data_IF_572848146681
#
_entry.id   IF_572848146681
#
_cell.length_a   1.000
_cell.length_b   1.000
_cell.length_c   1.000
_cell.angle_alpha   90.00
_cell.angle_beta   90.00
_cell.angle_gamma   90.00
#
_symmetry.space_group_name_H-M   'P 1'
#
loop_
_entity.id
_entity.type
_entity.pdbx_description
1 polymer ?
#
# COMPACT_ATOMS: atom_id res chain seq x y z
N UNK A 1 -9.02 -4.22 2.34
CA UNK A 1 -7.78 -4.32 2.94
C UNK A 1 -7.49 -6.00 2.12
N UNK A 2 -5.74 -6.28 2.15
CA UNK A 2 -5.16 -7.07 1.52
C UNK A 2 -4.16 -7.62 2.40
N UNK A 3 -3.88 -8.79 2.17
CA UNK A 3 -2.81 -9.33 2.85
C UNK A 3 -1.59 -10.48 1.47
N UNK A 4 -0.52 -9.69 2.27
CA UNK A 4 0.81 -11.19 1.41
C UNK A 4 1.79 -11.23 2.13
N UNK A 5 2.29 -12.33 1.93
CA UNK A 5 3.24 -13.06 2.55
C UNK A 5 4.46 -13.09 1.37
N UNK A 6 5.62 -13.17 2.49
CA UNK A 6 6.68 -12.75 1.77
C UNK A 6 7.98 -13.22 2.77
N UNK A 7 8.23 -14.43 2.61
CA UNK A 7 9.14 -15.20 3.96
C UNK A 7 8.62 -14.72 5.30
N UNK A 8 9.31 -14.65 6.22
CA UNK A 8 9.47 -13.87 7.61
C UNK A 8 8.07 -12.64 7.45
N UNK A 9 7.99 -12.38 6.67
CA UNK A 9 7.06 -10.60 6.42
C UNK A 9 5.39 -10.91 5.89
N UNK A 10 4.73 -10.53 6.48
CA UNK A 10 3.38 -10.29 6.33
C UNK A 10 3.26 -9.36 6.10
N UNK A 11 3.03 -9.00 5.01
CA UNK A 11 2.11 -7.42 4.72
C UNK A 11 0.89 -7.01 4.76
N UNK A 12 0.37 -6.22 5.01
CA UNK A 12 -0.73 -5.51 5.72
C UNK A 12 -1.33 -4.51 4.79
N UNK A 13 -2.72 -4.53 3.99
CA UNK A 13 -2.93 -2.89 4.06
C UNK A 13 -4.35 -2.39 4.73
N UNK A 14 -4.36 -1.35 4.88
CA UNK A 14 -5.52 -0.49 5.45
C UNK A 14 -5.81 0.69 4.51
N UNK A 15 -6.47 0.71 3.61
CA UNK A 15 -7.00 1.77 2.69
C UNK A 15 -7.86 2.90 3.38
N UNK A 16 -7.42 4.04 3.33
CA UNK A 16 -7.80 4.86 3.63
C UNK A 16 -9.31 5.50 3.21
N UNK A 17 -9.89 5.02 3.79
CA UNK A 17 -11.45 5.45 3.66
C UNK A 17 -12.27 6.00 5.24
N UNK A 18 -11.25 5.79 6.34
CA UNK A 18 -12.21 6.97 7.40
C UNK A 18 -11.08 7.62 7.79
N UNK A 19 -10.50 8.63 8.60
CA UNK A 19 -10.01 9.02 9.20
C UNK A 19 -8.92 8.13 10.50
N UNK A 20 -7.55 8.95 10.60
CA UNK A 20 -6.99 7.87 12.01
C UNK A 20 -6.49 6.69 11.47
N UNK A 21 -6.02 6.72 10.17
CA UNK A 21 -5.26 5.70 9.52
C UNK A 21 -3.78 5.77 9.12
N UNK A 22 -2.55 5.94 9.43
CA UNK A 22 -1.29 6.33 9.93
C UNK A 22 -0.56 5.92 9.31
N UNK A 23 -0.76 4.62 8.36
CA UNK A 23 0.10 3.95 7.12
C UNK A 23 -1.11 3.15 6.59
N UNK A 24 -0.79 3.29 5.40
CA UNK A 24 -1.98 1.78 4.63
C UNK A 24 -1.15 1.55 4.47
N UNK A 25 -0.09 0.95 4.07
CA UNK A 25 0.92 -0.30 4.15
C UNK A 25 1.80 -0.99 5.37
N UNK A 26 1.59 -1.79 5.93
CA UNK A 26 2.46 -2.24 7.08
C UNK A 26 3.06 -3.36 6.96
N UNK A 27 3.48 -4.18 8.03
CA UNK A 27 4.01 -5.36 7.96
C UNK A 27 3.96 -6.04 9.59
N UNK A 28 4.04 -7.39 9.74
CA UNK A 28 4.36 -7.89 10.70
C UNK A 28 5.48 -8.84 10.49
N UNK A 29 6.45 -9.49 11.33
CA UNK A 29 6.92 -10.10 11.35
C UNK A 29 6.89 -11.69 11.83
N UNK A 30 6.81 -12.76 11.17
CA UNK A 30 6.12 -13.96 11.57
C UNK A 30 6.54 -14.38 13.05
N UNK A 31 8.17 -14.84 12.64
CA UNK A 31 9.06 -14.84 13.85
C UNK A 31 8.83 -14.61 15.00
N UNK A 32 8.95 -13.14 14.75
CA UNK A 32 8.67 -12.15 16.35
C UNK A 32 7.19 -11.90 16.61
N UNK A 33 6.52 -11.42 15.92
CA UNK A 33 4.92 -11.20 16.20
C UNK A 33 4.15 -12.28 16.24
N UNK A 34 4.70 -13.58 15.52
CA UNK A 34 3.63 -14.62 15.00
C UNK A 34 2.85 -15.40 17.01
N UNK A 35 3.15 -15.34 17.67
CA UNK A 35 2.85 -15.43 19.02
C UNK A 35 2.00 -14.61 19.82
N UNK A 36 1.87 -13.58 19.29
CA UNK A 36 0.72 -12.37 19.97
C UNK A 36 -0.41 -12.78 19.11
N UNK A 37 -1.83 -12.94 19.70
CA UNK A 37 -2.79 -12.73 19.30
C UNK A 37 -2.87 -11.85 18.44
N UNK A 38 -2.33 -10.63 18.80
CA UNK A 38 -3.08 -9.31 17.75
C UNK A 38 -1.85 -8.45 17.97
N UNK A 39 -0.65 -8.32 17.21
CA UNK A 39 0.45 -7.44 17.32
C UNK A 39 0.58 -6.23 16.96
N UNK A 40 1.24 -5.18 17.07
CA UNK A 40 1.09 -4.26 16.88
C UNK A 40 1.53 -4.31 15.27
N UNK A 41 0.50 -3.36 13.99
CA UNK A 41 1.31 -3.43 12.94
C UNK A 41 2.14 -2.08 12.58
N UNK A 42 3.37 -2.19 12.19
CA UNK A 42 4.37 -1.60 11.43
C UNK A 42 4.79 -0.98 10.25
N UNK A 43 4.10 0.36 10.37
CA UNK A 43 4.71 1.08 9.07
C UNK A 43 5.97 0.67 7.95
N UNK A 44 5.63 0.25 7.11
CA UNK A 44 6.17 0.21 6.05
C UNK A 44 6.95 0.89 4.62
N UNK A 45 8.51 1.65 4.37
CA UNK A 45 9.20 0.59 5.29
C UNK A 45 9.91 0.97 6.17
N UNK A 46 9.19 2.37 6.83
CA UNK A 46 9.16 2.89 7.93
C UNK A 46 8.18 4.14 8.08
N UNK A 47 7.36 4.98 9.12
CA UNK A 47 6.59 5.77 9.40
C UNK A 47 7.04 7.33 8.19
N UNK A 48 8.13 7.29 7.89
CA UNK A 48 8.14 8.78 7.30
C UNK A 48 8.34 8.36 6.07
N UNK A 49 8.77 7.44 5.49
CA UNK A 49 8.58 7.33 4.02
C UNK A 49 7.12 6.39 3.71
N UNK A 50 6.80 5.68 4.80
CA UNK A 50 5.41 4.98 4.45
C UNK A 50 4.28 6.51 3.96
N UNK A 51 4.38 7.41 4.96
CA UNK A 51 3.49 8.73 4.22
C UNK A 51 3.48 8.99 2.57
N UNK A 52 4.29 8.60 1.97
CA UNK A 52 4.31 8.94 0.37
C UNK A 52 3.22 8.36 -0.11
N UNK A 53 2.43 6.77 0.72
CA UNK A 53 1.35 6.01 0.17
C UNK A 53 0.22 6.58 0.31
N UNK A 54 -0.73 7.31 -0.60
CA UNK A 54 -1.59 7.43 -0.12
C UNK A 54 -2.88 6.67 0.54
N UNK A 55 -3.38 5.73 -0.42
CA UNK A 55 -3.80 4.43 -0.11
C UNK A 55 -4.09 3.54 -0.88
N UNK A 56 -3.64 2.01 -0.42
CA UNK A 56 -3.00 0.92 -0.78
C UNK A 56 -4.46 -0.02 -0.53
N UNK A 57 -4.47 -0.88 -1.68
CA UNK A 57 -5.93 -1.96 -1.36
C UNK A 57 -5.33 -3.02 -1.54
N UNK A 58 -4.30 -3.90 -1.97
CA UNK A 58 -3.70 -4.63 -2.51
C UNK A 58 -2.00 -4.49 -2.95
N UNK A 59 -1.51 -5.81 -2.40
CA UNK A 59 0.06 -5.71 -2.62
C UNK A 59 0.47 -7.10 -3.40
N UNK A 60 1.74 -7.59 -4.21
CA UNK A 60 1.56 -8.42 -4.75
C UNK A 60 3.07 -8.59 -5.18
N UNK A 61 4.36 -9.79 -4.14
CA UNK A 61 5.51 -10.15 -4.16
C UNK A 61 5.16 -10.81 -5.71
N UNK A 62 6.84 -10.23 -6.69
CA UNK A 62 6.92 -11.33 -7.48
C UNK A 62 7.96 -11.90 -7.27
N UNK A 63 8.96 -13.16 -7.94
CA UNK A 63 9.93 -13.80 -8.13
C UNK A 63 11.37 -12.95 -7.90
N UNK A 64 11.31 -11.51 -8.42
CA UNK A 64 12.58 -10.77 -7.90
C UNK A 64 12.56 -10.45 -6.66
N UNK A 65 11.18 -10.90 -5.63
CA UNK A 65 11.51 -9.68 -4.45
C UNK A 65 11.43 -8.31 -4.70
N UNK A 66 10.33 -8.00 -5.63
CA UNK A 66 9.73 -6.89 -5.48
C UNK A 66 8.07 -7.11 -4.83
N UNK A 67 8.01 -5.63 -3.97
CA UNK A 67 6.59 -5.75 -4.09
C UNK A 67 5.69 -4.24 -4.56
N UNK A 68 4.83 -5.22 -5.16
CA UNK A 68 4.02 -4.05 -6.59
C UNK A 68 2.70 -3.87 -5.28
N UNK A 69 2.28 -3.04 -5.86
CA UNK A 69 1.10 -1.93 -5.39
C UNK A 69 0.32 -0.48 -6.60
N UNK A 70 -1.24 -0.81 -6.03
CA UNK A 70 -1.34 0.56 -6.61
C UNK A 70 -1.77 1.68 -5.42
N UNK A 71 -1.19 2.47 -5.22
CA UNK A 71 -1.17 3.65 -4.55
C UNK A 71 -2.56 4.38 -5.39
N UNK A 72 -3.91 4.71 -5.24
CA UNK A 72 -4.79 5.18 -5.89
C UNK A 72 -4.57 6.60 -5.72
N UNK A 73 -4.01 7.18 -4.34
CA UNK A 73 -4.05 8.88 -4.20
C UNK A 73 -5.12 8.89 -3.91
N UNK A 74 -5.68 8.24 -3.28
CA UNK A 74 -7.63 9.44 -3.39
C UNK A 74 -7.56 8.62 -1.56
N UNK A 75 -8.30 10.10 -0.85
CA UNK A 75 -9.05 9.21 0.40
C UNK A 75 -10.35 9.45 0.23
N UNK A 76 -11.07 8.32 0.64
CA UNK A 76 -12.25 7.18 0.50
C UNK A 76 -12.87 7.55 2.05
N UNK A 77 -13.05 9.15 2.59
CA UNK A 77 -13.53 9.27 3.35
C UNK A 77 -15.35 9.31 3.30
N UNK A 78 -16.21 8.81 4.01
CA UNK A 78 -17.48 9.03 3.40
C UNK A 78 -17.79 10.48 3.89
N UNK A 79 -18.86 11.06 2.34
CA UNK A 79 -18.61 12.59 2.59
C UNK A 79 -18.35 13.68 2.27
N UNK A 80 -16.93 13.03 1.81
CA UNK A 80 -15.48 14.01 1.64
C UNK A 80 -14.36 12.96 0.98
N UNK A 81 -14.44 12.68 -0.12
CA UNK A 81 -13.73 12.03 -0.66
C UNK A 81 -12.53 13.05 -1.58
N UNK A 82 -11.46 12.54 -1.63
CA UNK A 82 -10.29 13.67 -1.96
C UNK A 82 -8.86 13.17 -2.75
N UNK A 83 -8.72 13.62 -3.65
CA UNK A 83 -8.08 13.19 -4.68
C UNK A 83 -6.38 13.92 -4.45
N UNK A 84 -5.27 13.44 -3.54
CA UNK A 84 -4.83 14.07 -3.14
C UNK A 84 -3.36 13.77 -4.06
N UNK A 85 -3.41 12.79 -4.76
CA UNK A 85 -2.35 12.83 -5.89
C UNK A 85 -2.70 11.21 -7.43
N UNK A 86 -2.00 11.72 -8.22
CA UNK A 86 -2.70 10.81 -9.30
C UNK A 86 -2.01 9.75 -8.86
N UNK A 87 -3.41 8.84 -9.08
CA UNK A 87 -3.08 6.90 -8.82
C UNK A 87 -1.47 6.33 -9.42
N UNK A 88 -1.08 5.67 -9.03
CA UNK A 88 -0.03 5.50 -9.20
C UNK A 88 0.55 3.68 -8.85
N UNK A 89 1.10 2.94 -10.18
CA UNK A 89 1.74 1.70 -9.48
C UNK A 89 2.92 1.68 -8.64
N UNK A 90 3.35 1.69 -7.58
CA UNK A 90 4.46 1.88 -6.65
C UNK A 90 5.14 0.52 -6.45
N UNK A 91 6.36 0.55 -6.43
CA UNK A 91 7.05 -0.69 -6.16
C UNK A 91 8.37 -0.62 -5.39
N UNK A 92 8.59 -1.39 -4.59
CA UNK A 92 9.55 -1.70 -3.14
C UNK A 92 10.44 -3.03 -3.66
N UNK A 93 11.54 -2.28 -4.02
CA UNK A 93 12.85 -3.56 -3.41
C UNK A 93 12.67 -3.99 -2.11
N UNK A 94 12.01 -5.45 -1.77
CA UNK A 94 12.13 -6.26 -0.70
C UNK A 94 13.36 -6.53 0.18
N UNK A 95 14.40 -6.80 -0.72
CA UNK A 95 16.15 -6.65 -0.16
C UNK A 95 16.33 -5.39 0.71
N UNK A 96 16.30 -4.10 -0.12
CA UNK A 96 16.42 -3.12 0.54
C UNK A 96 15.47 -1.87 1.07
N UNK A 97 14.24 -3.03 1.19
CA UNK A 97 13.07 -1.88 1.57
C UNK A 97 13.08 -0.59 1.17
N UNK A 98 13.51 -0.15 -0.02
CA UNK A 98 13.54 1.23 -1.12
C UNK A 98 12.28 1.15 -2.05
N UNK A 99 11.87 1.59 -2.54
CA UNK A 99 11.00 2.32 -3.76
C UNK A 99 11.38 2.38 -4.70
N UNK A 100 11.76 1.75 -5.66
CA UNK A 100 12.42 1.20 -6.76
C UNK A 100 12.14 1.89 -8.21
N UNK A 101 10.72 2.48 -8.06
CA UNK A 101 9.54 2.86 -9.01
C UNK A 101 8.43 3.19 -8.11
N UNK A 102 8.09 4.59 -9.31
CA UNK A 102 6.76 5.27 -8.88
C UNK A 102 6.44 5.68 -10.00
N UNK A 103 5.83 5.26 -10.73
CA UNK A 103 4.80 5.50 -12.37
C UNK A 103 3.32 5.97 -12.00
N UNK A 104 3.39 7.30 -11.83
CA UNK A 104 2.04 8.22 -12.05
C UNK A 104 1.29 7.50 -13.00
N UNK A 105 -0.28 7.24 -13.23
CA UNK A 105 -0.68 7.54 -14.26
C UNK A 105 -1.04 8.51 -15.47
N UNK A 106 -0.53 8.22 -16.67
CA UNK A 106 -1.25 9.54 -17.17
C UNK A 106 -2.99 9.37 -17.49
N UNK A 107 -3.46 10.42 -18.14
CA UNK A 107 -4.83 10.60 -18.64
C UNK A 107 -4.92 8.93 -19.45
N UNK A 108 -3.95 8.81 -20.37
CA UNK A 108 -4.33 7.69 -21.10
C UNK A 108 -4.22 6.09 -20.69
N UNK A 109 -3.66 6.44 -18.95
CA UNK A 109 -3.94 5.07 -18.52
C UNK A 109 -5.04 4.49 -17.45
N UNK A 110 -5.61 5.82 -17.40
CA UNK A 110 -6.90 5.65 -16.92
C UNK A 110 -8.26 5.60 -17.71
N UNK A 111 -9.18 4.90 -17.30
CA UNK A 111 -10.13 4.75 -17.71
C UNK A 111 -11.12 5.84 -18.19
N UNK A 112 -11.95 5.77 -19.38
CA UNK A 112 -12.85 6.81 -19.28
C UNK A 112 -13.44 7.14 -18.21
N UNK A 113 -14.07 8.06 -17.87
CA UNK A 113 -15.13 8.85 -16.59
C UNK A 113 -16.43 7.64 -16.82
N UNK A 114 -16.70 7.51 -18.09
CA UNK A 114 -17.83 6.69 -17.94
C UNK A 114 -17.57 5.17 -18.47
N UNK A 115 -16.63 4.66 -18.10
CA UNK A 115 -16.39 3.53 -18.32
C UNK A 115 -17.53 2.13 -17.25
N UNK A 116 -18.18 1.66 -17.84
CA UNK A 116 -18.75 0.66 -16.57
C UNK A 116 -18.22 -0.49 -16.15
N UNK A 117 -18.05 -0.17 -14.61
CA UNK A 117 -17.17 -1.39 -14.08
C UNK A 117 -18.29 -2.42 -13.35
#
# INVERSE_FOLDING_TARGET
MGVERVGDRLFITVPRRRYGIPATLNYLSLSRDGKTRSPALRPYPDIARARSLTSVYRTRADKCGRLWMVDTGLLEIPGNPQQLQAPAIVIFDLASDRQILRYPFKSSDLPAANTPT
#
